data_IF_741372909667
#
_entry.id   IF_741372909667
#
_cell.length_a   1.000
_cell.length_b   1.000
_cell.length_c   1.000
_cell.angle_alpha   90.00
_cell.angle_beta   90.00
_cell.angle_gamma   90.00
#
_symmetry.space_group_name_H-M   'P 1'
#
loop_
_entity.id
_entity.type
_entity.pdbx_description
1 polymer ?
#
# COMPACT_ATOMS: atom_id res chain seq x y z
N UNK A 1 17.75 31.54 -22.45
CA UNK A 1 18.67 30.52 -22.19
C UNK A 1 17.85 29.74 -21.33
N UNK A 2 17.58 30.32 -20.29
CA UNK A 2 17.11 29.50 -18.98
C UNK A 2 15.83 28.21 -19.63
N UNK A 3 15.32 28.80 -20.36
CA UNK A 3 13.90 27.67 -20.89
C UNK A 3 14.60 26.91 -21.20
N UNK A 4 15.72 26.21 -22.32
CA UNK A 4 15.70 25.14 -22.89
C UNK A 4 16.49 24.01 -22.00
N UNK A 5 16.80 24.55 -20.43
CA UNK A 5 17.43 23.60 -19.41
C UNK A 5 15.46 22.61 -18.91
N UNK A 6 14.81 23.43 -19.18
CA UNK A 6 13.74 23.11 -18.11
C UNK A 6 12.92 22.05 -19.88
N UNK A 7 13.18 22.58 -20.36
CA UNK A 7 12.53 21.75 -21.99
C UNK A 7 13.18 20.48 -22.06
N UNK A 8 14.61 20.52 -21.66
CA UNK A 8 15.83 19.36 -22.06
C UNK A 8 15.50 18.55 -21.04
N UNK A 9 15.11 19.07 -19.68
CA UNK A 9 14.76 18.05 -18.36
C UNK A 9 13.37 17.65 -18.63
N UNK A 10 12.16 18.53 -18.86
CA UNK A 10 10.77 17.42 -19.49
C UNK A 10 11.01 16.28 -20.40
N UNK A 11 11.96 16.79 -21.88
CA UNK A 11 12.14 16.01 -22.52
C UNK A 11 13.13 14.26 -22.16
N UNK A 12 13.88 14.53 -20.98
CA UNK A 12 14.44 13.92 -20.51
C UNK A 12 13.60 13.16 -19.49
N UNK A 13 12.73 13.22 -18.71
CA UNK A 13 11.25 12.94 -18.12
C UNK A 13 10.41 11.88 -19.19
N UNK A 14 9.80 12.25 -20.13
CA UNK A 14 9.36 11.59 -21.00
C UNK A 14 10.37 10.21 -21.60
N UNK A 15 11.51 10.56 -21.82
CA UNK A 15 12.19 9.74 -22.23
C UNK A 15 12.94 8.59 -21.20
N UNK A 16 12.14 8.55 -20.05
CA UNK A 16 12.43 7.93 -18.74
C UNK A 16 14.07 7.61 -18.81
N UNK A 17 14.60 8.96 -19.31
CA UNK A 17 16.43 8.70 -19.30
C UNK A 17 17.00 9.80 -17.48
N UNK A 18 17.07 8.34 -16.96
CA UNK A 18 17.37 8.91 -15.77
C UNK A 18 18.58 9.83 -15.54
N UNK A 19 19.48 8.52 -16.35
CA UNK A 19 20.88 9.71 -16.63
C UNK A 19 21.04 10.93 -16.84
N UNK A 20 19.84 10.78 -17.88
CA UNK A 20 20.22 12.39 -18.61
C UNK A 20 19.96 13.72 -17.87
N UNK A 21 18.52 13.28 -17.13
CA UNK A 21 17.56 13.90 -15.80
C UNK A 21 19.38 14.86 -15.08
N UNK A 22 19.87 13.49 -14.52
CA UNK A 22 20.97 13.88 -13.48
C UNK A 22 22.06 14.48 -14.13
N UNK A 23 22.70 14.47 -15.23
CA UNK A 23 23.04 15.55 -16.04
C UNK A 23 22.91 17.12 -16.12
N UNK A 24 21.60 17.06 -16.22
CA UNK A 24 20.66 18.13 -16.08
C UNK A 24 20.38 18.97 -14.68
N UNK A 25 20.61 18.21 -13.78
CA UNK A 25 20.71 19.28 -12.37
C UNK A 25 22.06 19.60 -11.59
N UNK A 26 21.38 20.56 -10.79
CA UNK A 26 23.01 20.89 -10.01
C UNK A 26 23.31 19.86 -8.90
N UNK A 27 24.39 19.48 -8.47
CA UNK A 27 24.94 18.77 -7.12
C UNK A 27 23.99 18.81 -6.32
N UNK A 28 23.57 20.22 -5.66
CA UNK A 28 22.79 20.62 -4.70
C UNK A 28 21.19 20.78 -5.19
N UNK A 29 20.75 19.83 -6.14
CA UNK A 29 19.71 19.67 -6.92
C UNK A 29 18.33 19.44 -5.75
N UNK A 30 17.01 20.17 -5.93
CA UNK A 30 16.05 19.89 -5.10
C UNK A 30 15.11 19.49 -5.34
N UNK A 31 14.24 18.59 -5.19
CA UNK A 31 12.96 17.87 -5.64
C UNK A 31 11.97 18.13 -4.82
N UNK A 32 10.88 18.67 -4.61
CA UNK A 32 9.70 19.10 -4.05
C UNK A 32 8.34 18.59 -4.28
N UNK A 33 7.83 17.02 -3.80
CA UNK A 33 6.35 16.50 -4.24
C UNK A 33 5.58 17.38 -3.99
N UNK A 34 4.52 16.93 -4.84
CA UNK A 34 3.11 17.98 -4.78
C UNK A 34 2.56 17.93 -3.15
N UNK A 35 2.92 16.70 -1.89
CA UNK A 35 2.85 16.65 -0.47
C UNK A 35 3.89 17.20 -0.08
N UNK A 36 4.79 18.15 -0.09
CA UNK A 36 5.59 18.95 0.25
C UNK A 36 7.01 17.57 0.63
N UNK A 37 7.09 16.26 0.30
CA UNK A 37 8.31 15.41 0.89
C UNK A 37 9.15 16.24 -0.51
N UNK A 38 10.76 16.27 0.61
CA UNK A 38 11.66 16.81 -0.71
C UNK A 38 13.19 15.57 -0.29
N UNK A 39 13.66 15.84 -1.53
CA UNK A 39 14.96 15.54 -1.65
C UNK A 39 16.21 16.04 -2.73
N UNK A 40 16.83 16.05 -1.60
CA UNK A 40 18.05 17.13 -1.52
C UNK A 40 19.21 16.08 -2.50
N UNK A 41 19.70 16.45 -3.35
CA UNK A 41 21.16 16.25 -4.35
C UNK A 41 20.81 15.61 -5.49
N UNK A 42 21.50 15.96 -6.34
CA UNK A 42 21.36 15.35 -7.95
C UNK A 42 21.22 13.63 -7.56
N UNK A 43 21.98 12.89 -7.13
CA UNK A 43 22.21 11.68 -6.98
C UNK A 43 20.90 11.09 -6.03
N UNK A 44 20.41 11.17 -5.34
CA UNK A 44 19.36 11.11 -4.33
C UNK A 44 18.46 11.16 -5.12
N UNK A 45 18.27 12.56 -6.20
CA UNK A 45 16.82 12.62 -7.23
C UNK A 45 17.15 12.00 -8.07
N UNK A 46 18.08 11.15 -8.67
CA UNK A 46 18.31 10.11 -10.14
C UNK A 46 17.53 8.98 -9.37
N UNK A 47 18.51 7.99 -8.47
CA UNK A 47 17.74 7.08 -7.78
C UNK A 47 16.18 7.30 -7.47
N UNK A 48 15.58 8.24 -6.90
CA UNK A 48 13.95 8.70 -6.80
C UNK A 48 13.71 8.30 -7.97
N UNK A 49 13.75 8.99 -9.34
CA UNK A 49 13.45 9.16 -11.03
C UNK A 49 13.47 7.48 -11.41
N UNK A 50 14.76 6.86 -10.51
CA UNK A 50 14.75 5.63 -11.39
C UNK A 50 13.16 4.39 -10.73
N UNK A 51 13.46 4.60 -9.41
CA UNK A 51 12.04 3.96 -8.67
C UNK A 51 10.95 4.45 -9.11
N UNK A 52 10.59 5.32 -9.90
CA UNK A 52 9.39 6.26 -10.32
C UNK A 52 9.21 6.10 -11.44
N UNK A 53 10.41 6.12 -12.31
CA UNK A 53 10.52 5.00 -14.05
C UNK A 53 9.85 3.55 -13.67
N UNK A 54 10.38 2.61 -12.87
CA UNK A 54 10.15 1.40 -12.24
C UNK A 54 8.70 1.10 -12.15
N UNK A 55 7.53 2.28 -11.71
CA UNK A 55 6.53 2.28 -11.26
C UNK A 55 5.70 2.58 -12.47
N UNK A 56 6.11 3.04 -13.14
CA UNK A 56 4.91 4.16 -14.11
C UNK A 56 6.13 4.13 -15.20
N UNK A 57 6.33 2.47 -16.18
CA UNK A 57 7.24 2.67 -17.43
C UNK A 57 6.74 3.52 -18.57
N UNK A 58 5.58 4.34 -18.29
CA UNK A 58 4.95 4.87 -19.48
C UNK A 58 4.73 6.42 -19.07
N UNK A 59 5.65 7.00 -17.67
CA UNK A 59 5.17 7.95 -17.60
C UNK A 59 5.92 8.69 -18.20
N UNK A 60 4.72 10.11 -18.46
CA UNK A 60 5.02 11.13 -19.65
C UNK A 60 4.06 12.56 -18.71
N UNK A 61 5.15 13.57 -19.10
CA UNK A 61 4.29 15.23 -18.85
C UNK A 61 4.04 15.66 -19.86
N UNK A 62 2.83 16.15 -20.20
CA UNK A 62 2.46 16.89 -21.17
C UNK A 62 2.03 18.29 -20.95
N UNK A 63 2.74 19.54 -21.67
CA UNK A 63 2.47 20.58 -21.06
C UNK A 63 1.59 21.45 -21.78
N UNK A 64 0.98 22.14 -21.30
CA UNK A 64 -0.01 22.72 -22.34
C UNK A 64 -0.30 24.40 -22.19
N UNK A 65 0.79 25.03 -21.19
CA UNK A 65 1.00 26.17 -21.38
C UNK A 65 2.00 26.69 -20.23
N UNK A 66 3.37 27.68 -20.31
CA UNK A 66 4.31 28.32 -19.82
C UNK A 66 4.74 29.30 -19.54
N UNK A 67 4.74 29.70 -18.06
CA UNK A 67 5.30 30.88 -17.73
C UNK A 67 6.89 31.17 -17.47
N UNK A 68 7.06 32.67 -17.89
CA UNK A 68 8.55 32.41 -18.14
C UNK A 68 9.52 33.53 -17.08
N UNK A 69 10.37 33.42 -16.32
CA UNK A 69 11.38 34.60 -15.75
C UNK A 69 12.78 34.33 -15.63
N UNK A 70 13.47 35.11 -16.64
CA UNK A 70 14.63 34.95 -16.44
C UNK A 70 15.84 33.39 -15.55
N UNK A 71 15.11 33.01 -14.44
CA UNK A 71 15.71 32.13 -13.34
C UNK A 71 14.65 31.06 -13.33
N UNK A 72 13.27 30.94 -13.47
CA UNK A 72 11.97 30.48 -13.12
C UNK A 72 11.47 29.83 -14.31
N UNK A 73 10.99 28.79 -14.59
CA UNK A 73 9.59 28.43 -15.09
C UNK A 73 8.55 27.75 -14.35
N UNK A 74 7.11 28.24 -14.33
CA UNK A 74 5.97 27.92 -14.05
C UNK A 74 5.17 26.98 -15.33
N UNK A 75 5.52 25.93 -15.49
CA UNK A 75 4.38 25.05 -16.68
C UNK A 75 2.98 24.46 -15.92
N UNK A 76 2.18 24.58 -16.71
CA UNK A 76 1.32 23.92 -16.67
C UNK A 76 0.91 22.37 -17.75
N UNK A 77 0.18 21.65 -17.25
CA UNK A 77 -0.46 20.68 -18.10
C UNK A 77 -1.13 19.24 -17.64
N UNK A 78 -0.37 17.81 -18.07
CA UNK A 78 -0.96 16.86 -17.39
C UNK A 78 0.21 16.02 -17.17
N UNK A 79 -0.32 15.00 -15.98
CA UNK A 79 1.40 14.07 -15.84
C UNK A 79 -0.02 12.34 -15.78
N UNK A 80 0.64 11.86 -16.38
CA UNK A 80 0.26 10.61 -16.66
C UNK A 80 1.22 9.33 -16.67
N UNK A 81 0.62 7.90 -16.41
CA UNK A 81 1.39 7.23 -16.40
C UNK A 81 0.66 5.79 -16.43
N UNK A 82 0.98 4.37 -16.21
CA UNK A 82 0.48 3.36 -16.11
C UNK A 82 1.17 2.65 -15.02
N UNK A 83 0.23 2.36 -13.68
CA UNK A 83 1.25 1.64 -12.39
C UNK A 83 1.54 -0.13 -12.76
N UNK A 84 3.37 0.01 -13.02
CA UNK A 84 3.70 -1.39 -13.63
C UNK A 84 3.62 -1.91 -14.89
N UNK A 85 2.95 -0.72 -16.13
CA UNK A 85 2.56 -0.91 -17.17
C UNK A 85 1.74 -1.80 -17.42
N UNK A 86 0.54 -2.26 -16.03
CA UNK A 86 -0.41 -3.14 -16.26
C UNK A 86 -1.85 -2.91 -16.90
N UNK A 87 -2.27 -3.00 -17.82
CA UNK A 87 -3.32 -2.08 -18.98
C UNK A 87 -4.66 -2.21 -18.13
N UNK A 88 -5.43 -1.35 -18.14
CA UNK A 88 -6.70 -1.68 -17.04
C UNK A 88 -7.41 -0.03 -16.63
N UNK A 89 -7.62 -0.36 -15.28
CA UNK A 89 -7.97 0.76 -14.26
C UNK A 89 -6.35 1.69 -13.81
N UNK A 90 -5.11 0.98 -14.08
CA UNK A 90 -4.03 1.22 -13.76
C UNK A 90 -3.59 2.62 -14.66
N UNK A 91 -3.99 2.69 -15.40
CA UNK A 91 -3.57 4.22 -16.28
C UNK A 91 -4.21 5.58 -15.93
N UNK A 92 -3.45 6.27 -15.55
CA UNK A 92 -4.46 7.55 -15.12
C UNK A 92 -3.52 9.17 -15.78
N UNK A 93 -4.34 9.48 -15.90
CA UNK A 93 -3.93 11.08 -16.76
C UNK A 93 -4.36 12.35 -15.52
N UNK A 94 -3.94 13.00 -14.97
CA UNK A 94 -4.18 14.00 -13.97
C UNK A 94 -3.46 15.55 -14.44
N UNK A 95 -4.47 16.75 -14.02
CA UNK A 95 -3.99 18.02 -14.25
C UNK A 95 -2.75 18.29 -13.29
N UNK A 96 -1.27 18.60 -13.70
CA UNK A 96 -0.31 19.11 -12.66
C UNK A 96 -0.09 20.31 -13.40
N UNK A 97 1.01 21.02 -12.43
CA UNK A 97 1.80 22.26 -12.57
C UNK A 97 3.39 21.88 -11.95
N UNK A 98 4.15 22.52 -13.12
CA UNK A 98 5.60 22.21 -12.35
C UNK A 98 6.38 23.79 -12.07
N UNK A 99 7.04 23.43 -11.17
CA UNK A 99 7.88 25.37 -11.07
C UNK A 99 9.51 24.38 -11.10
N UNK A 100 10.20 24.89 -12.10
CA UNK A 100 11.71 24.76 -11.84
C UNK A 100 12.33 26.07 -11.39
N UNK A 101 13.75 25.85 -10.75
CA UNK A 101 14.44 26.91 -11.03
C UNK A 101 15.60 26.59 -11.53
N UNK A 102 16.32 27.47 -11.99
CA UNK A 102 17.24 27.25 -13.35
C UNK A 102 18.48 27.93 -12.72
N UNK A 103 20.04 27.21 -12.52
CA UNK A 103 20.80 27.88 -11.86
C UNK A 103 21.98 27.80 -13.76
N UNK A 104 22.02 28.42 -14.48
CA UNK A 104 22.83 28.37 -15.80
C UNK A 104 22.34 27.22 -16.76
N UNK A 105 22.93 26.45 -17.27
CA UNK A 105 22.00 25.22 -18.22
C UNK A 105 21.58 23.92 -17.09
N UNK A 106 21.14 24.32 -15.63
CA UNK A 106 20.90 22.90 -15.13
C UNK A 106 19.65 23.61 -14.06
N UNK A 107 18.96 22.50 -13.38
CA UNK A 107 17.71 22.80 -12.64
C UNK A 107 18.29 22.50 -11.47
N UNK A 108 18.43 23.42 -10.51
CA UNK A 108 18.72 23.40 -9.13
C UNK A 108 17.57 23.06 -8.62
N UNK A 109 16.11 23.42 -8.86
CA UNK A 109 14.62 22.74 -7.88
C UNK A 109 13.83 22.42 -8.79
N UNK A 110 13.18 21.44 -8.89
CA UNK A 110 11.66 20.90 -9.58
C UNK A 110 10.98 20.70 -8.24
N UNK A 111 9.72 21.68 -8.66
CA UNK A 111 8.48 21.27 -7.76
C UNK A 111 7.31 21.50 -8.09
N UNK A 112 6.74 20.10 -8.02
CA UNK A 112 5.29 19.22 -8.68
C UNK A 112 4.45 19.90 -7.97
N UNK A 113 3.20 20.60 -8.10
CA UNK A 113 1.18 20.67 -7.93
C UNK A 113 0.82 19.66 -8.67
N UNK A 114 -0.02 18.82 -7.74
CA UNK A 114 -0.61 17.74 -8.55
C UNK A 114 -1.93 17.25 -7.46
N UNK A 115 -3.24 17.20 -7.81
CA UNK A 115 -3.78 15.75 -7.02
C UNK A 115 -3.39 14.71 -6.86
N UNK A 116 -2.45 14.09 -6.73
CA UNK A 116 -1.52 13.02 -6.55
C UNK A 116 -3.09 11.71 -5.72
N UNK A 117 -3.84 12.09 -5.80
CA UNK A 117 -4.58 11.12 -4.72
C UNK A 117 -4.98 9.53 -5.89
N UNK A 118 -5.34 10.00 -7.24
CA UNK A 118 -5.51 8.83 -8.34
C UNK A 118 -4.35 7.75 -8.45
N UNK A 119 -3.26 8.80 -8.48
CA UNK A 119 -2.01 7.98 -8.91
C UNK A 119 -1.79 6.78 -7.22
N UNK A 120 -1.75 7.51 -6.33
CA UNK A 120 -1.41 7.12 -4.58
C UNK A 120 -2.44 6.08 -4.82
N UNK A 121 -4.33 5.77 -5.04
CA UNK A 121 -5.17 5.45 -4.92
C UNK A 121 -4.73 3.59 -5.53
N UNK A 122 -3.93 3.67 -6.80
CA UNK A 122 -3.96 3.14 -7.90
C UNK A 122 -2.62 2.16 -6.72
N UNK A 123 -1.12 2.75 -7.00
CA UNK A 123 -0.31 2.21 -5.82
C UNK A 123 -1.02 1.57 -4.45
N UNK A 124 -1.33 2.55 -3.55
CA UNK A 124 -1.77 2.00 -2.46
C UNK A 124 -2.82 0.49 -2.69
N UNK A 125 -3.73 0.54 -4.14
CA UNK A 125 -4.75 -0.92 -4.72
C UNK A 125 -3.28 -1.96 -4.83
N UNK A 126 -2.19 -1.79 -5.44
CA UNK A 126 -1.59 -2.27 -5.60
C UNK A 126 0.48 -3.07 -5.28
N UNK A 127 0.37 -1.64 -3.93
CA UNK A 127 1.51 -1.84 -3.46
C UNK A 127 1.57 -2.62 -1.88
N UNK A 128 0.29 -3.94 -2.04
CA UNK A 128 -0.19 -5.03 -1.53
C UNK A 128 0.21 -5.69 -2.68
N UNK A 129 1.14 -5.41 -4.20
CA UNK A 129 1.78 -6.27 -5.05
C UNK A 129 3.26 -5.84 -5.25
N UNK A 130 4.41 -5.60 -4.06
CA UNK A 130 5.63 -5.43 -3.87
C UNK A 130 6.04 -6.79 -3.77
N UNK A 131 6.89 -7.29 -4.50
CA UNK A 131 8.33 -8.13 -4.27
C UNK A 131 8.88 -7.93 -2.85
N UNK A 132 8.52 -6.67 -2.55
CA UNK A 132 9.37 -6.40 -1.47
C UNK A 132 8.28 -5.90 -0.38
N UNK A 133 6.74 -5.60 -0.71
CA UNK A 133 6.06 -4.58 0.56
C UNK A 133 5.39 -5.16 0.95
N UNK A 134 5.19 -4.79 2.27
CA UNK A 134 4.32 -5.28 3.88
C UNK A 134 3.26 -5.88 2.98
N UNK A 135 3.53 -7.24 3.09
CA UNK A 135 2.29 -8.62 3.16
C UNK A 135 1.18 -8.39 3.43
N UNK A 136 1.39 -8.40 4.78
CA UNK A 136 0.85 -8.02 5.97
C UNK A 136 0.15 -6.40 6.58
N UNK A 137 -0.99 -6.09 6.22
CA UNK A 137 -1.93 -4.83 6.64
C UNK A 137 -1.95 -4.66 8.29
N UNK A 138 -2.65 -5.75 9.27
CA UNK A 138 -2.92 -5.40 10.01
C UNK A 138 -3.03 -6.53 11.29
N UNK A 139 -3.61 -7.02 12.07
CA UNK A 139 -4.13 -8.15 13.06
C UNK A 139 -5.32 -8.09 12.10
N UNK A 140 -5.85 -9.49 11.86
CA UNK A 140 -7.24 -9.86 11.20
C UNK A 140 -8.22 -10.43 12.67
N UNK A 141 -7.10 -11.03 13.59
CA UNK A 141 -7.79 -11.84 14.87
C UNK A 141 -6.94 -12.46 15.51
N UNK A 142 -7.21 -12.69 16.89
CA UNK A 142 -6.37 -13.42 17.70
C UNK A 142 -7.37 -14.63 18.05
N UNK A 143 -6.85 -15.81 17.99
CA UNK A 143 -7.75 -17.36 18.47
C UNK A 143 -6.67 -17.91 19.07
N UNK A 144 -7.51 -17.59 20.21
CA UNK A 144 -6.92 -19.05 21.67
C UNK A 144 -7.94 -20.03 22.25
N UNK A 145 -7.43 -20.80 22.69
CA UNK A 145 -7.69 -21.85 23.21
C UNK A 145 -8.33 -21.77 24.35
N UNK A 146 -9.25 -22.23 25.53
CA UNK A 146 -9.58 -22.34 26.50
C UNK A 146 -10.59 -23.11 26.92
N UNK A 147 -10.21 -23.75 28.44
CA UNK A 147 -11.41 -24.56 28.90
C UNK A 147 -12.75 -24.54 28.81
N UNK A 148 -13.52 -23.57 29.19
CA UNK A 148 -14.64 -23.43 28.86
C UNK A 148 -15.24 -21.69 28.44
N UNK A 149 -15.52 -21.96 26.91
CA UNK A 149 -15.28 -20.83 25.76
C UNK A 149 -16.47 -19.87 26.20
N UNK A 150 -17.72 -20.25 26.42
CA UNK A 150 -19.18 -19.20 26.76
C UNK A 150 -18.81 -18.64 27.99
N UNK A 151 -18.38 -19.80 29.12
CA UNK A 151 -18.47 -19.04 30.36
C UNK A 151 -17.51 -17.96 30.49
N UNK A 152 -16.21 -17.60 29.32
CA UNK A 152 -15.46 -17.31 29.29
C UNK A 152 -15.93 -15.66 28.41
N UNK A 153 -16.71 -15.78 27.48
CA UNK A 153 -17.24 -14.69 26.72
C UNK A 153 -18.65 -14.49 28.04
N UNK A 154 -18.90 -14.81 28.35
CA UNK A 154 -19.95 -14.67 29.63
C UNK A 154 -19.43 -13.32 30.63
N UNK A 155 -18.45 -13.80 30.93
CA UNK A 155 -17.69 -13.56 32.14
C UNK A 155 -17.26 -11.77 31.32
N UNK A 156 -16.28 -12.21 30.19
CA UNK A 156 -15.73 -10.71 29.17
C UNK A 156 -17.48 -9.90 29.25
N UNK A 157 -18.38 -10.39 28.54
CA UNK A 157 -19.54 -9.72 28.57
C UNK A 157 -19.89 -9.09 29.64
N UNK A 158 -20.00 -9.59 30.31
CA UNK A 158 -20.24 -8.74 32.31
C UNK A 158 -19.65 -7.95 32.34
N UNK A 159 -18.44 -8.27 32.52
CA UNK A 159 -17.61 -7.17 33.50
C UNK A 159 -16.35 -6.43 32.77
N UNK A 160 -16.32 -6.88 30.87
CA UNK A 160 -15.65 -5.39 30.22
C UNK A 160 -16.69 -5.10 28.72
N UNK A 161 -18.10 -5.43 29.25
CA UNK A 161 -19.29 -5.16 28.19
C UNK A 161 -18.78 -5.46 26.51
N UNK A 162 -17.56 -6.73 26.84
CA UNK A 162 -17.49 -7.40 25.08
C UNK A 162 -19.00 -7.84 24.56
N UNK A 163 -19.32 -7.41 23.04
CA UNK A 163 -20.51 -8.10 22.84
C UNK A 163 -20.02 -9.13 22.15
N UNK A 164 -20.43 -10.16 22.82
CA UNK A 164 -20.10 -11.86 21.98
C UNK A 164 -21.42 -12.54 21.27
N UNK A 165 -20.84 -13.06 20.43
CA UNK A 165 -21.67 -14.18 19.70
C UNK A 165 -20.81 -15.54 19.72
N UNK A 166 -21.33 -16.37 18.75
CA UNK A 166 -20.89 -17.81 18.86
C UNK A 166 -19.74 -17.58 18.55
N UNK A 167 -18.67 -16.96 17.44
CA UNK A 167 -17.63 -16.87 17.36
C UNK A 167 -16.47 -16.39 18.30
N UNK A 168 -16.85 -15.34 19.12
CA UNK A 168 -16.20 -14.44 20.36
C UNK A 168 -16.92 -12.83 20.01
N UNK A 169 -15.93 -11.90 19.59
CA UNK A 169 -16.16 -10.75 19.51
C UNK A 169 -15.37 -9.88 18.19
N UNK A 170 -15.47 -8.52 17.44
CA UNK A 170 -14.80 -7.91 16.58
C UNK A 170 -14.91 -6.68 16.96
N UNK A 171 -13.32 -6.15 17.18
CA UNK A 171 -13.34 -4.75 17.40
C UNK A 171 -13.19 -4.28 16.07
N UNK A 172 -13.99 -3.14 15.45
CA UNK A 172 -14.20 -1.99 14.79
C UNK A 172 -13.12 -1.03 14.58
N UNK A 173 -12.19 -0.97 13.94
CA UNK A 173 -11.31 0.14 13.94
C UNK A 173 -10.93 1.13 12.55
N UNK A 174 -10.12 2.05 12.56
CA UNK A 174 -10.33 2.63 11.35
C UNK A 174 -8.81 2.79 10.81
N UNK A 175 -8.49 2.61 9.66
CA UNK A 175 -7.00 3.09 9.30
C UNK A 175 -6.56 4.45 9.71
N UNK A 176 -5.36 4.49 9.64
CA UNK A 176 -4.45 6.12 10.11
C UNK A 176 -5.39 6.99 9.55
N UNK A 177 -5.82 6.89 7.91
CA UNK A 177 -6.63 8.04 7.19
C UNK A 177 -7.97 7.90 8.01
N UNK A 178 -8.50 7.52 8.81
CA UNK A 178 -9.63 7.90 9.16
C UNK A 178 -10.85 7.12 8.51
N UNK A 179 -10.65 6.89 7.25
CA UNK A 179 -11.83 6.68 6.04
C UNK A 179 -12.26 5.09 6.30
N UNK A 180 -11.02 4.14 5.59
CA UNK A 180 -11.62 2.93 5.89
C UNK A 180 -11.91 2.22 7.29
N UNK A 181 -12.34 1.14 7.36
CA UNK A 181 -12.35 0.62 8.32
C UNK A 181 -12.05 -0.82 8.08
N UNK A 182 -11.58 -1.30 9.41
CA UNK A 182 -11.01 -2.62 9.74
C UNK A 182 -11.84 -3.40 10.89
N UNK A 183 -11.38 -4.56 10.84
CA UNK A 183 -11.82 -5.37 12.29
C UNK A 183 -11.32 -6.48 12.80
N UNK A 184 -11.18 -6.26 13.80
CA UNK A 184 -9.74 -7.30 14.62
C UNK A 184 -10.67 -8.02 15.88
N UNK A 185 -10.66 -9.43 14.95
CA UNK A 185 -11.69 -10.60 15.38
C UNK A 185 -10.73 -11.10 17.24
N UNK A 186 -11.77 -11.38 17.93
CA UNK A 186 -10.86 -11.78 19.53
C UNK A 186 -12.38 -13.15 19.70
N UNK A 187 -11.27 -14.51 19.31
CA UNK A 187 -11.65 -16.28 19.49
C UNK A 187 -11.75 -16.97 20.40
N UNK A 188 -12.33 -17.36 21.04
CA UNK A 188 -11.90 -18.34 22.02
C UNK A 188 -12.48 -20.06 21.46
N UNK A 189 -11.46 -20.42 21.66
CA UNK A 189 -11.63 -22.12 21.40
C UNK A 189 -11.81 -23.09 22.59
N UNK A 190 -12.67 -24.07 22.05
CA UNK A 190 -12.66 -25.21 23.49
C UNK A 190 -11.51 -26.09 22.94
N UNK A 191 -10.53 -26.89 24.23
CA UNK A 191 -9.08 -26.98 24.16
C UNK A 191 -8.82 -28.10 23.03
N UNK A 192 -9.94 -29.26 22.95
CA UNK A 192 -10.01 -30.01 21.81
C UNK A 192 -10.36 -29.92 20.16
N UNK A 193 -9.80 -29.08 19.83
CA UNK A 193 -10.30 -28.44 19.21
C UNK A 193 -9.27 -28.71 18.02
N UNK A 194 -8.97 -28.92 16.60
CA UNK A 194 -7.98 -29.27 15.39
C UNK A 194 -7.85 -28.13 14.95
N UNK A 195 -8.67 -27.60 15.05
CA UNK A 195 -8.31 -25.67 14.35
C UNK A 195 -6.81 -25.27 14.10
N UNK A 196 -6.12 -25.46 15.21
CA UNK A 196 -4.92 -25.22 15.29
C UNK A 196 -3.88 -26.58 14.84
N UNK A 197 -4.01 -27.09 14.79
CA UNK A 197 -3.34 -28.52 13.77
C UNK A 197 -2.91 -28.23 12.70
N UNK A 198 -1.18 -28.06 12.65
CA UNK A 198 -0.55 -28.93 13.36
C UNK A 198 0.27 -28.45 14.22
N UNK A 199 0.09 -26.85 14.78
CA UNK A 199 0.53 -26.33 15.59
C UNK A 199 0.55 -26.48 17.08
N UNK A 200 1.46 -26.20 17.99
CA UNK A 200 1.02 -26.78 19.38
C UNK A 200 0.61 -25.54 20.23
N UNK A 201 0.79 -24.76 19.69
CA UNK A 201 0.53 -23.39 20.12
C UNK A 201 -1.20 -22.92 20.64
N UNK A 202 -1.83 -22.85 21.78
CA UNK A 202 -2.47 -22.64 22.16
C UNK A 202 -3.74 -20.97 21.85
N UNK A 203 -2.57 -20.72 20.75
CA UNK A 203 -3.40 -19.19 20.02
C UNK A 203 -2.81 -19.65 18.55
N UNK A 204 -3.84 -18.68 17.79
CA UNK A 204 -3.07 -18.44 16.43
C UNK A 204 -3.57 -17.37 16.21
N UNK A 205 -2.56 -16.26 15.61
CA UNK A 205 -2.40 -15.09 14.81
C UNK A 205 -3.43 -15.55 13.53
N UNK A 206 -4.24 -14.35 13.25
CA UNK A 206 -5.04 -13.82 11.69
C UNK A 206 -4.45 -12.76 11.39
N UNK A 207 -3.46 -12.85 10.48
CA UNK A 207 -2.88 -11.50 9.59
C UNK A 207 -4.16 -11.13 8.48
N UNK A 208 -4.12 -9.75 8.87
CA UNK A 208 -4.67 -9.26 7.36
C UNK A 208 -3.52 -8.92 6.06
N UNK A 209 -3.90 -9.85 4.95
CA UNK A 209 -3.15 -9.65 4.04
C UNK A 209 -4.35 -9.04 2.46
N UNK A 210 -3.29 -9.21 1.72
CA UNK A 210 -3.85 -8.47 0.24
C UNK A 210 -3.04 -8.89 -0.70
N UNK A 211 -4.37 -9.11 -1.52
CA UNK A 211 -3.67 -9.81 -3.29
C UNK A 211 -3.52 -11.47 -2.51
N UNK A 212 -4.41 -12.34 -1.94
CA UNK A 212 -4.14 -13.61 -1.09
C UNK A 212 -3.79 -14.66 -2.56
N UNK A 213 -4.09 -14.15 -3.16
CA UNK A 213 -3.59 -15.36 -4.39
C UNK A 213 -2.36 -15.16 -5.15
N UNK A 214 -1.94 -13.99 -5.12
CA UNK A 214 -0.67 -13.99 -5.52
C UNK A 214 0.46 -14.39 -4.26
N UNK A 215 0.02 -13.68 -3.23
CA UNK A 215 0.91 -14.13 -2.41
C UNK A 215 1.30 -15.46 -1.51
N UNK A 216 -0.04 -16.51 -1.85
CA UNK A 216 0.09 -17.90 -1.72
C UNK A 216 1.11 -18.27 -2.63
N UNK A 217 0.89 -18.05 -3.96
CA UNK A 217 1.85 -18.29 -5.29
C UNK A 217 3.56 -18.18 -4.95
N UNK A 218 3.63 -16.85 -4.53
CA UNK A 218 4.51 -16.62 -4.02
C UNK A 218 5.78 -17.41 -2.78
N UNK A 219 4.82 -17.43 -1.63
CA UNK A 219 4.47 -18.44 -0.41
C UNK A 219 5.24 -19.48 -1.26
N UNK A 220 4.84 -20.24 -1.85
CA UNK A 220 4.71 -21.83 -2.25
C UNK A 220 6.16 -22.06 -3.26
N UNK A 221 6.62 -20.52 -4.28
CA UNK A 221 7.88 -20.68 -4.31
C UNK A 221 9.06 -20.34 -3.75
N UNK A 222 9.07 -19.40 -2.72
CA UNK A 222 9.75 -19.10 -1.37
C UNK A 222 9.58 -20.25 -0.78
N UNK A 223 9.08 -21.43 -0.69
CA UNK A 223 9.47 -22.82 0.25
C UNK A 223 8.50 -22.40 1.42
N UNK A 224 7.57 -21.46 1.81
CA UNK A 224 6.52 -21.74 3.00
C UNK A 224 5.46 -23.03 2.79
N UNK A 225 5.17 -23.88 3.57
CA UNK A 225 4.19 -24.44 4.06
C UNK A 225 2.79 -23.89 3.81
N UNK A 226 2.54 -24.28 3.01
CA UNK A 226 0.64 -23.73 2.62
C UNK A 226 -0.42 -24.98 3.17
N UNK A 227 -0.82 -24.79 3.96
CA UNK A 227 -1.74 -25.85 4.80
C UNK A 227 -2.63 -26.65 3.84
N UNK A 228 -3.63 -25.80 3.38
CA UNK A 228 -4.80 -25.71 3.02
C UNK A 228 -4.95 -24.39 1.51
N UNK A 229 -6.04 -24.93 0.74
CA UNK A 229 -6.32 -24.27 -0.34
C UNK A 229 -7.02 -22.46 0.20
N UNK A 230 -7.50 -21.81 -1.13
CA UNK A 230 -7.60 -20.41 -0.77
C UNK A 230 -9.15 -21.15 -0.45
N UNK A 231 -9.92 -20.52 0.96
CA UNK A 231 -11.21 -20.16 0.98
C UNK A 231 -11.73 -19.13 0.68
N UNK A 232 -12.94 -18.87 -0.12
CA UNK A 232 -13.27 -17.76 -0.57
C UNK A 232 -15.21 -17.61 0.14
N UNK A 233 -15.27 -16.48 0.63
CA UNK A 233 -16.41 -16.17 1.19
C UNK A 233 -16.55 -14.60 0.67
N UNK A 234 -17.92 -14.51 0.93
CA UNK A 234 -18.50 -12.91 0.83
C UNK A 234 -17.91 -12.23 1.48
N UNK A 235 -17.19 -11.89 2.34
CA UNK A 235 -16.38 -11.58 3.28
C UNK A 235 -14.95 -11.24 3.34
N UNK A 236 -14.54 -12.46 2.57
CA UNK A 236 -13.16 -12.58 2.26
C UNK A 236 -12.56 -13.91 2.16
N UNK A 237 -11.38 -13.58 2.01
CA UNK A 237 -10.71 -15.48 1.80
C UNK A 237 -9.18 -15.68 3.02
N UNK A 238 -9.34 -16.76 2.79
CA UNK A 238 -8.55 -17.46 3.88
C UNK A 238 -7.50 -18.71 3.53
N UNK A 239 -6.17 -18.73 4.14
CA UNK A 239 -5.36 -19.55 3.61
C UNK A 239 -4.82 -19.67 5.46
N UNK A 240 -4.24 -20.81 5.65
CA UNK A 240 -3.14 -21.32 6.48
C UNK A 240 -2.01 -21.91 5.89
N UNK A 241 -0.76 -21.11 6.46
CA UNK A 241 0.61 -21.43 6.34
C UNK A 241 1.18 -21.26 8.22
N UNK A 242 2.30 -22.39 7.69
CA UNK A 242 3.50 -22.61 8.34
C UNK A 242 4.43 -21.55 8.79
N UNK A 243 4.85 -20.67 9.98
CA UNK A 243 6.13 -19.72 9.94
C UNK A 243 7.16 -20.71 10.15
N UNK A 244 8.33 -20.10 10.42
CA UNK A 244 9.68 -21.05 10.88
C UNK A 244 9.89 -21.75 11.97
N UNK A 245 8.42 -21.29 12.77
CA UNK A 245 8.66 -22.01 14.17
C UNK A 245 7.24 -23.27 14.29
N UNK A 246 6.95 -23.70 13.18
CA UNK A 246 5.80 -24.70 12.71
C UNK A 246 4.37 -24.14 13.55
N UNK A 247 4.21 -22.58 13.79
CA UNK A 247 2.91 -22.28 14.22
C UNK A 247 2.04 -21.97 12.85
N UNK A 248 1.02 -22.64 12.63
CA UNK A 248 -0.14 -22.26 12.17
C UNK A 248 -0.47 -20.75 12.73
N UNK A 249 -0.95 -20.51 11.42
CA UNK A 249 -1.02 -18.57 11.26
C UNK A 249 -1.94 -18.72 9.96
N UNK A 250 -2.96 -17.86 9.81
CA UNK A 250 -4.16 -17.75 9.04
C UNK A 250 -4.03 -16.63 8.72
N UNK A 251 -3.81 -15.95 7.23
CA UNK A 251 -3.97 -15.26 6.64
C UNK A 251 -5.90 -14.58 5.94
N UNK A 252 -5.65 -13.26 6.22
CA UNK A 252 -7.31 -13.28 5.46
C UNK A 252 -7.26 -12.00 4.57
N UNK A 253 -8.21 -12.04 3.37
CA UNK A 253 -7.76 -10.86 2.42
C UNK A 253 -9.26 -10.69 2.65
N UNK A 254 -9.94 -9.66 3.81
CA UNK A 254 -11.20 -9.03 4.39
C UNK A 254 -11.62 -8.23 3.18
N UNK A 255 -13.26 -8.45 2.68
CA UNK A 255 -14.00 -7.33 1.85
C UNK A 255 -14.62 -6.49 3.65
N UNK A 256 -13.81 -5.56 3.92
CA UNK A 256 -14.56 -5.03 5.35
C UNK A 256 -16.08 -4.03 5.17
N UNK A 257 -16.43 -4.04 3.78
CA UNK A 257 -17.96 -3.15 3.83
C UNK A 257 -18.66 -4.37 3.81
N UNK A 258 -18.43 -5.84 3.56
CA UNK A 258 -19.02 -7.36 3.31
C UNK A 258 -19.14 -7.75 4.91
N UNK A 259 -17.91 -7.55 5.57
CA UNK A 259 -17.83 -8.16 6.83
C UNK A 259 -18.39 -7.22 7.95
N UNK A 260 -18.22 -5.92 7.43
CA UNK A 260 -19.62 -4.78 8.48
C UNK A 260 -20.95 -4.97 8.69
N UNK A 261 -21.01 -5.90 7.06
CA UNK A 261 -22.89 -5.79 7.27
C UNK A 261 -23.36 -7.12 7.74
N UNK A 262 -22.12 -8.35 8.05
CA UNK A 262 -22.69 -9.45 8.86
C UNK A 262 -22.60 -9.00 9.99
N UNK A 263 -21.79 -8.62 10.59
CA UNK A 263 -21.46 -7.87 11.83
C UNK A 263 -22.88 -7.24 12.78
N UNK A 264 -23.08 -6.60 11.83
CA UNK A 264 -24.34 -5.77 12.11
C UNK A 264 -23.33 -4.12 12.74
N UNK A 265 -24.28 -3.89 13.45
CA UNK A 265 -23.72 -2.14 14.54
C UNK A 265 -23.23 -2.76 15.23
N UNK A 266 -22.08 -3.62 16.32
CA UNK A 266 -22.40 -4.12 16.97
C UNK A 266 -21.02 -3.41 17.96
N UNK A 267 -20.37 -2.51 17.06
CA UNK A 267 -19.25 -2.25 18.01
C UNK A 267 -19.16 -0.68 17.53
N UNK A 268 -20.01 0.36 18.61
CA UNK A 268 -19.68 2.08 18.97
C UNK A 268 -19.20 1.71 21.26
#
# INVERSE_FOLDING_TARGET
MSTVAFFDFVTAINARDAERLHSLMTPDHVFLDAIGNRVNGADAARDGWIKYFHWFPDYAIELTDALETAHTVLATGFAMGTYLGIPGENHWRIPAAWKAQILGDQISHWQVYADTKIPFDIIDRHAAVSPDGARVTSIGGVFFKCREPEKLKEWYTRHLGLRTDAYGTSFAWRQWDGRRKGFTAWSPFPPDTNYFAPSDKDFMFNYRVVHIESLVAQLREEGVVVLDEIEAYPYGKFVHILDPENNKIELWESDDEAYSKILGAVTR
#
